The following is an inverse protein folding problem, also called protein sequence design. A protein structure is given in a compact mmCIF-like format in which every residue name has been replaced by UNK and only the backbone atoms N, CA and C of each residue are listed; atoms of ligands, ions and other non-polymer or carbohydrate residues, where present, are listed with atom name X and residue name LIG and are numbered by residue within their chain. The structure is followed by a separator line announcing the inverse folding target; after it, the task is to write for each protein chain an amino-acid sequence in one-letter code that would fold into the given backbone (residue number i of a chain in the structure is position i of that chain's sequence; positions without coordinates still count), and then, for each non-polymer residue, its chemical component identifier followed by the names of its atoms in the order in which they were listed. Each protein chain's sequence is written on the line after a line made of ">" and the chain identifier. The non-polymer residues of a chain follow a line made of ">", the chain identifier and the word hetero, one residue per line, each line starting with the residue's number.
data_IF_926901573896
#
_entry.id   IF_926901573896
#
_cell.length_a   1.000
_cell.length_b   1.000
_cell.length_c   1.000
_cell.angle_alpha   90.00
_cell.angle_beta   90.00
_cell.angle_gamma   90.00
#
_symmetry.space_group_name_H-M   'P 1'
#
loop_
_entity.id
_entity.type
_entity.pdbx_description
1 polymer ?
#
# COMPACT_ATOMS: atom_id res chain seq x y z
N UNK A 1 -26.53 -12.03 -3.24
CA UNK A 1 -26.16 -11.93 -3.40
C UNK A 1 -25.42 -12.19 -2.68
N UNK A 2 -25.50 -12.10 -1.36
CA UNK A 2 -24.46 -11.91 -0.48
C UNK A 2 -23.23 -12.74 -0.71
N UNK A 3 -23.49 -13.64 -1.95
CA UNK A 3 -22.37 -14.38 -1.79
C UNK A 3 -21.53 -13.92 -2.73
N UNK A 4 -21.18 -11.82 -2.88
CA UNK A 4 -19.98 -11.81 -3.47
C UNK A 4 -19.17 -12.16 -2.14
N UNK A 5 -18.01 -12.47 -2.09
CA UNK A 5 -16.61 -12.58 -1.53
C UNK A 5 -16.29 -11.19 -1.49
N UNK A 6 -16.23 -10.89 -0.64
CA UNK A 6 -15.85 -9.45 0.19
C UNK A 6 -14.73 -9.37 -0.64
N UNK A 7 -13.57 -10.61 -0.22
CA UNK A 7 -12.72 -10.19 -0.64
C UNK A 7 -12.19 -10.26 -2.11
N UNK A 8 -13.16 -10.81 -2.97
CA UNK A 8 -12.76 -10.63 -4.53
C UNK A 8 -13.54 -9.30 -4.94
N UNK A 9 -14.42 -8.52 -4.10
CA UNK A 9 -14.47 -7.60 -4.47
C UNK A 9 -13.33 -6.01 -4.50
N UNK A 10 -13.26 -6.27 -2.93
CA UNK A 10 -11.99 -5.73 -2.27
C UNK A 10 -10.46 -5.84 -3.07
N UNK A 11 -10.07 -7.45 -3.89
CA UNK A 11 -9.17 -7.49 -4.51
C UNK A 11 -9.19 -6.46 -5.85
N UNK A 12 -10.32 -6.42 -6.21
CA UNK A 12 -11.01 -5.86 -7.67
C UNK A 12 -10.54 -4.01 -7.53
N UNK A 13 -11.13 -3.48 -6.52
CA UNK A 13 -11.05 -2.68 -5.96
C UNK A 13 -9.26 -2.02 -5.81
N UNK A 14 -9.05 -2.76 -5.18
CA UNK A 14 -7.31 -2.73 -4.92
C UNK A 14 -6.65 -2.73 -5.98
N UNK A 15 -6.50 -3.76 -6.44
CA UNK A 15 -5.55 -3.87 -8.22
C UNK A 15 -6.02 -2.39 -8.82
N UNK A 16 -7.57 -1.89 -9.26
CA UNK A 16 -7.30 -0.74 -10.08
C UNK A 16 -6.77 0.25 -9.19
N UNK A 17 -7.21 0.58 -7.80
CA UNK A 17 -6.86 2.07 -6.68
C UNK A 17 -5.36 2.04 -6.97
N UNK A 18 -4.37 0.85 -6.70
CA UNK A 18 -3.18 0.67 -6.05
C UNK A 18 -2.51 0.35 -7.21
N UNK A 19 -2.55 0.16 -8.26
CA UNK A 19 -1.35 -0.09 -9.74
C UNK A 19 0.18 -0.60 -9.12
N UNK A 20 0.52 -1.69 -9.67
CA UNK A 20 2.51 -1.43 -8.97
C UNK A 20 2.71 -0.48 -9.87
N UNK A 21 3.97 0.33 -9.13
CA UNK A 21 4.27 1.56 -9.41
C UNK A 21 3.74 2.45 -8.11
N UNK A 22 2.69 2.54 -7.48
CA UNK A 22 1.92 3.41 -6.75
C UNK A 22 3.05 3.73 -5.62
N UNK A 23 2.83 4.96 -5.46
CA UNK A 23 3.49 5.22 -4.07
C UNK A 23 3.00 5.49 -2.89
N UNK A 24 3.30 5.26 -2.01
CA UNK A 24 2.52 5.08 -0.81
C UNK A 24 2.96 5.75 0.81
N UNK A 25 1.89 6.66 1.67
CA UNK A 25 3.24 6.16 3.20
C UNK A 25 2.06 5.94 3.86
N UNK A 26 2.40 5.21 4.54
CA UNK A 26 1.89 4.48 5.87
C UNK A 26 1.13 5.69 6.68
N UNK A 27 0.60 4.99 7.43
CA UNK A 27 -0.02 6.40 8.65
C UNK A 27 0.23 5.20 9.92
N UNK A 28 -0.34 4.14 9.38
CA UNK A 28 -0.34 3.52 11.12
C UNK A 28 -0.71 1.42 10.23
N UNK A 29 0.25 0.74 10.91
CA UNK A 29 0.11 -0.72 10.72
C UNK A 29 -0.57 -1.49 11.61
N UNK A 30 -1.42 -2.48 11.59
CA UNK A 30 -1.81 -3.18 12.64
C UNK A 30 -1.55 -4.64 12.57
N UNK A 31 -0.13 -4.56 13.36
CA UNK A 31 1.03 -5.82 13.36
C UNK A 31 1.29 -5.52 14.66
N UNK A 32 0.90 -6.31 15.63
CA UNK A 32 1.74 -6.38 16.89
C UNK A 32 3.20 -6.86 16.90
N UNK A 33 3.85 -7.26 16.13
CA UNK A 33 5.26 -7.93 16.41
C UNK A 33 6.15 -6.63 15.64
N UNK A 34 6.18 -6.76 14.12
CA UNK A 34 7.13 -6.41 13.44
C UNK A 34 6.72 -4.75 12.46
N UNK A 35 5.93 -3.81 13.20
CA UNK A 35 5.01 -3.24 11.76
C UNK A 35 6.21 -2.36 11.39
N UNK A 36 6.09 -1.71 10.34
CA UNK A 36 6.53 -1.04 9.51
C UNK A 36 6.49 0.47 9.95
N UNK A 37 7.41 1.32 10.36
CA UNK A 37 6.88 2.52 11.29
C UNK A 37 6.44 3.18 10.43
N UNK A 38 5.31 4.20 11.38
CA UNK A 38 4.37 5.27 10.49
C UNK A 38 5.03 6.45 9.78
N UNK A 39 4.61 6.89 8.94
CA UNK A 39 5.42 7.86 7.87
C UNK A 39 6.50 6.98 7.20
N UNK A 40 6.72 6.10 6.89
CA UNK A 40 7.69 5.38 5.81
C UNK A 40 6.78 5.49 4.88
N UNK A 41 7.21 5.36 3.65
CA UNK A 41 6.77 5.37 2.31
C UNK A 41 7.47 4.31 1.49
N UNK A 42 6.49 3.80 0.80
CA UNK A 42 6.83 2.63 -0.64
C UNK A 42 6.39 2.26 -1.72
N UNK A 43 6.66 1.45 -2.23
CA UNK A 43 5.92 1.72 -3.87
C UNK A 43 5.32 -0.18 -3.74
N UNK A 44 4.14 0.12 -4.27
CA UNK A 44 2.93 -0.88 -4.63
C UNK A 44 4.03 -1.78 -5.21
N UNK A 45 3.89 -2.91 -5.51
CA UNK A 45 4.19 -3.83 -6.42
C UNK A 45 3.75 -4.77 -7.20
N UNK A 46 2.55 -5.18 -6.70
CA UNK A 46 1.09 -6.34 -6.91
C UNK A 46 0.28 -6.00 -5.58
N UNK A 47 -1.33 -6.49 -6.12
CA UNK A 47 -2.09 -6.83 -5.48
C UNK A 47 -2.23 -7.93 -6.07
N UNK A 48 -2.71 -8.62 -4.86
CA UNK A 48 -2.89 -10.42 -4.72
C UNK A 48 -4.43 -10.65 -5.07
N UNK A 49 -4.68 -11.75 -5.19
CA UNK A 49 -5.92 -12.37 -5.17
C UNK A 49 -6.99 -12.04 -3.88
N UNK A 50 -6.63 -11.79 -3.10
CA UNK A 50 -6.85 -11.10 -1.28
C UNK A 50 -7.55 -10.45 -1.47
N UNK A 51 -6.73 -9.35 -2.26
CA UNK A 51 -6.60 -8.02 -1.79
C UNK A 51 -5.63 -6.94 -1.21
N UNK A 52 -4.94 -7.77 -0.50
CA UNK A 52 -3.64 -7.69 -0.09
C UNK A 52 -2.52 -6.69 -0.93
N UNK A 53 -2.19 -5.91 -0.83
CA UNK A 53 -1.38 -4.52 -1.65
C UNK A 53 0.01 -5.14 -0.96
N UNK A 54 0.85 -6.08 -2.01
CA UNK A 54 2.31 -6.37 -1.79
C UNK A 54 3.16 -5.03 -2.03
N UNK A 55 4.64 -4.33 -0.87
CA UNK A 55 4.85 -3.39 -1.42
C UNK A 55 6.12 -4.00 -1.33
N UNK A 56 7.04 -2.80 -1.63
CA UNK A 56 8.56 -2.29 -1.70
C UNK A 56 9.15 -1.45 -0.88
N UNK A 57 9.16 -1.24 0.79
CA UNK A 57 8.94 -0.01 1.27
C UNK A 57 10.38 0.79 0.82
N UNK A 58 10.65 1.31 0.99
CA UNK A 58 11.93 2.29 1.16
C UNK A 58 12.99 2.00 2.12
N UNK A 59 12.93 1.14 3.50
CA UNK A 59 13.58 0.96 4.37
C UNK A 59 14.25 -0.42 4.32
N UNK A 60 13.54 -0.74 2.89
CA UNK A 60 13.98 -2.56 2.60
C UNK A 60 12.96 -3.47 2.75
N UNK A 61 11.71 -3.54 3.43
CA UNK A 61 10.94 -4.02 4.30
C UNK A 61 9.57 -4.64 2.92
N UNK A 62 9.41 -5.84 2.54
CA UNK A 62 8.37 -5.78 2.03
C UNK A 62 6.69 -6.25 2.72
N UNK A 63 6.76 -6.24 3.95
CA UNK A 63 5.26 -6.37 4.23
C UNK A 63 4.19 -5.63 3.61
N UNK A 64 3.33 -6.38 3.60
CA UNK A 64 1.96 -6.22 2.83
C UNK A 64 1.10 -5.25 3.75
N UNK A 65 0.08 -4.58 3.25
CA UNK A 65 -0.39 -3.75 3.60
C UNK A 65 -2.14 -4.22 3.17
N UNK A 66 -3.03 -4.49 4.43
CA UNK A 66 -4.52 -5.18 4.30
C UNK A 66 -5.07 -3.63 4.68
N UNK A 67 -5.58 -3.51 3.75
CA UNK A 67 -6.50 -2.21 3.65
C UNK A 67 -7.66 -1.88 4.83
N UNK A 68 -8.48 -3.29 4.74
CA UNK A 68 -9.27 -3.15 6.19
C UNK A 68 -8.44 -3.13 7.70
N UNK A 69 -7.05 -3.34 7.83
CA UNK A 69 -6.62 -3.27 8.89
C UNK A 69 -5.65 -2.23 8.95
N UNK A 70 -4.94 -1.83 8.10
CA UNK A 70 -3.92 -0.67 8.19
C UNK A 70 -4.45 0.83 7.55
N UNK A 71 -3.85 1.75 8.02
CA UNK A 71 -4.12 2.95 7.42
C UNK A 71 -2.99 3.53 6.81
N UNK A 72 -3.51 4.01 5.11
CA UNK A 72 -2.34 4.51 4.76
C UNK A 72 -2.69 5.29 3.61
N UNK A 73 -2.22 5.93 2.80
CA UNK A 73 -2.59 6.75 2.06
C UNK A 73 -1.84 7.19 0.59
N UNK A 74 -1.92 7.01 -0.61
CA UNK A 74 -1.51 7.44 -1.74
C UNK A 74 -0.32 8.78 -1.43
N UNK A 75 0.69 8.94 -2.05
CA UNK A 75 1.34 9.94 -2.54
C UNK A 75 0.70 10.91 -3.24
N UNK A 76 0.63 12.66 -3.28
CA UNK A 76 0.03 13.19 -4.20
C UNK A 76 1.32 13.47 -5.24
N UNK A 77 0.48 13.84 -6.34
CA UNK A 77 1.80 14.31 -7.55
C UNK A 77 2.95 14.99 -7.45
N UNK A 78 2.18 16.35 -6.32
CA UNK A 78 3.62 17.26 -6.05
C UNK A 78 4.60 16.28 -4.87
N UNK A 79 4.24 15.71 -4.14
CA UNK A 79 4.91 14.70 -2.86
C UNK A 79 5.93 14.03 -4.07
N UNK A 80 5.99 13.14 -5.07
CA UNK A 80 6.00 12.23 -5.91
C UNK A 80 7.65 12.97 -6.69
N UNK A 81 6.87 14.05 -7.19
CA UNK A 81 7.82 15.21 -8.00
C UNK A 81 9.03 15.41 -6.87
N UNK A 82 8.58 16.31 -5.57
CA UNK A 82 9.81 16.62 -4.82
C UNK A 82 10.16 15.49 -4.20
N UNK A 83 10.13 13.99 -4.11
CA UNK A 83 11.00 13.11 -3.95
C UNK A 83 12.15 12.54 -5.11
N UNK A 84 11.32 13.15 -6.31
CA UNK A 84 12.35 13.10 -7.53
C UNK A 84 13.54 14.18 -7.67
N UNK A 85 13.21 14.97 -7.00
CA UNK A 85 14.25 16.11 -6.94
C UNK A 85 14.77 16.25 -6.32
N UNK A 86 14.76 15.63 -5.04
CA UNK A 86 15.90 15.63 -3.99
C UNK A 86 16.42 14.64 -4.08
N UNK A 87 16.44 13.99 -5.07
CA UNK A 87 17.31 12.48 -5.54
C UNK A 87 18.46 13.18 -6.62
N UNK A 88 18.21 13.95 -7.11
CA UNK A 88 19.01 14.78 -8.08
C UNK A 88 20.45 15.20 -6.96
#
# INVERSE_FOLDING_TARGET
>A
MGLFNDWNQMAKINKAKYPPGTRIELISMNDPHHPVESGTRGTVDFVDDGGNIHMKWDNGRSLALCSDADEFRKLSQEEIDEELRVQN
#
